data_IF_058539624748
#
_entry.id   IF_058539624748
#
_cell.length_a   1.000
_cell.length_b   1.000
_cell.length_c   1.000
_cell.angle_alpha   90.00
_cell.angle_beta   90.00
_cell.angle_gamma   90.00
#
_symmetry.space_group_name_H-M   'P 1'
#
loop_
_entity.id
_entity.type
_entity.pdbx_description
1 polymer ?
#
# COMPACT_ATOMS: atom_id res chain seq x y z
N UNK A 1 -12.51 -11.06 31.68
CA UNK A 1 -12.90 -10.51 30.10
C UNK A 1 -13.35 -11.54 28.75
N UNK A 2 -14.34 -11.32 28.49
CA UNK A 2 -14.83 -11.67 27.37
C UNK A 2 -14.20 -11.43 25.93
N UNK A 3 -13.59 -12.08 25.12
CA UNK A 3 -13.05 -12.25 24.45
C UNK A 3 -13.19 -12.35 23.02
N UNK A 4 -14.80 -11.99 22.66
CA UNK A 4 -15.60 -11.71 21.96
C UNK A 4 -15.93 -10.95 21.23
N UNK A 5 -15.42 -9.28 21.46
CA UNK A 5 -15.88 -8.33 20.75
C UNK A 5 -15.49 -8.15 19.37
N UNK A 6 -16.32 -8.26 18.30
CA UNK A 6 -16.02 -7.83 16.73
C UNK A 6 -16.16 -6.56 16.74
N UNK A 7 -14.70 -5.83 16.69
CA UNK A 7 -14.70 -4.32 15.94
C UNK A 7 -14.95 -4.13 14.77
N UNK A 8 -15.40 -3.33 13.93
CA UNK A 8 -15.50 -2.80 12.95
C UNK A 8 -15.10 -1.74 12.75
N UNK A 9 -14.25 -1.88 11.63
CA UNK A 9 -13.54 -0.22 11.10
C UNK A 9 -13.45 -0.01 9.58
N UNK A 10 -13.74 0.91 9.16
CA UNK A 10 -14.05 1.28 7.85
C UNK A 10 -12.36 2.21 7.64
N UNK A 11 -11.52 1.64 6.57
CA UNK A 11 -10.41 1.66 6.13
C UNK A 11 -10.75 2.36 4.89
N UNK A 12 -9.95 3.57 4.43
CA UNK A 12 -9.74 4.21 3.45
C UNK A 12 -8.79 4.82 2.55
N UNK A 13 -8.43 4.29 1.68
CA UNK A 13 -6.89 4.17 0.82
C UNK A 13 -7.32 5.07 -0.25
N UNK A 14 -6.34 5.78 -1.09
CA UNK A 14 -6.53 6.40 -2.43
C UNK A 14 -6.02 5.15 -3.07
N UNK A 15 -6.70 5.06 -4.08
CA UNK A 15 -7.15 3.87 -5.59
C UNK A 15 -5.56 3.93 -5.82
N UNK A 16 -4.55 4.38 -6.04
CA UNK A 16 -3.29 4.35 -6.59
C UNK A 16 -2.22 3.69 -5.52
N UNK A 17 -2.46 4.67 -4.51
CA UNK A 17 -1.56 3.63 -3.45
C UNK A 17 -2.22 2.11 -2.84
N UNK A 18 -3.25 1.70 -3.14
CA UNK A 18 -3.68 0.53 -3.00
C UNK A 18 -3.34 -0.24 -4.14
N UNK A 19 -3.32 0.21 -5.22
CA UNK A 19 -3.14 -0.81 -6.36
C UNK A 19 -1.82 -0.89 -6.87
N UNK A 20 -0.67 -0.45 -6.17
CA UNK A 20 0.59 -0.47 -6.21
C UNK A 20 1.03 -1.12 -5.19
N UNK A 21 0.09 -1.75 -4.23
CA UNK A 21 0.39 -2.42 -3.57
C UNK A 21 0.52 -3.65 -3.49
N UNK A 22 2.09 -4.53 -2.96
CA UNK A 22 2.02 -5.91 -3.99
C UNK A 22 1.06 -6.83 -3.51
N UNK A 23 0.39 -7.92 -3.96
CA UNK A 23 -0.46 -8.43 -3.66
C UNK A 23 -2.06 -8.21 -3.58
N UNK A 24 -2.38 -7.17 -3.64
CA UNK A 24 -3.54 -6.64 -3.73
C UNK A 24 -4.14 -6.05 -5.36
N UNK A 25 -5.38 -7.09 -5.41
CA UNK A 25 -5.45 -6.63 -6.73
C UNK A 25 -6.91 -6.46 -6.64
N UNK A 26 -7.57 -5.38 -7.65
CA UNK A 26 -8.32 -5.54 -7.84
C UNK A 26 -9.51 -5.83 -9.05
N UNK A 27 -10.55 -6.76 -8.66
CA UNK A 27 -11.35 -8.02 -9.25
C UNK A 27 -13.06 -7.37 -9.95
N UNK A 28 -13.00 -6.79 -10.60
CA UNK A 28 -14.42 -5.54 -10.80
C UNK A 28 -14.50 -5.01 -9.81
N UNK A 29 -15.39 -4.90 -9.23
CA UNK A 29 -15.36 -3.80 -7.78
C UNK A 29 -14.72 -3.92 -6.45
N UNK A 30 -13.90 -5.24 -6.56
CA UNK A 30 -12.99 -5.08 -5.08
C UNK A 30 -11.91 -5.58 -5.24
N UNK A 31 -11.63 -5.08 -3.91
CA UNK A 31 -10.25 -5.30 -3.82
C UNK A 31 -9.89 -7.09 -3.26
N UNK A 32 -9.34 -7.50 -3.72
CA UNK A 32 -8.87 -9.06 -2.97
C UNK A 32 -7.71 -9.08 -2.50
N UNK A 33 -7.64 -9.98 -1.42
CA UNK A 33 -6.58 -10.07 -0.40
C UNK A 33 -6.34 -8.40 0.81
N UNK A 34 -6.86 -7.68 0.51
CA UNK A 34 -6.78 -6.41 1.23
C UNK A 34 -6.53 -6.74 3.07
N UNK A 35 -7.90 -7.33 3.02
CA UNK A 35 -7.28 -7.83 4.61
C UNK A 35 -6.60 -8.57 5.24
N UNK A 36 -5.90 -9.61 4.17
CA UNK A 36 -4.21 -10.26 4.43
C UNK A 36 -3.15 -9.30 4.79
N UNK A 37 -3.31 -8.37 3.90
CA UNK A 37 -2.05 -7.74 3.53
C UNK A 37 -2.11 -6.63 3.85
N UNK A 38 -3.20 -5.76 4.41
CA UNK A 38 -3.75 -3.90 4.60
C UNK A 38 -1.99 -4.16 6.23
N UNK A 39 -2.14 -4.74 6.90
CA UNK A 39 -1.10 -4.86 8.18
C UNK A 39 0.39 -4.76 7.72
N UNK A 40 0.73 -5.15 6.45
CA UNK A 40 2.06 -4.90 5.97
C UNK A 40 2.57 -4.18 5.74
N UNK A 41 1.72 -2.56 5.11
CA UNK A 41 1.65 -1.53 4.65
C UNK A 41 1.60 -0.98 5.60
N UNK A 42 0.55 -0.90 6.61
CA UNK A 42 -0.11 0.45 7.42
C UNK A 42 1.04 0.64 8.62
N UNK A 43 2.34 0.18 8.43
CA UNK A 43 3.58 0.78 9.61
C UNK A 43 4.79 0.54 9.03
N UNK A 44 4.64 0.48 7.26
CA UNK A 44 6.16 0.79 6.79
C UNK A 44 6.38 2.20 6.62
N UNK A 45 7.84 2.64 6.66
CA UNK A 45 8.09 3.96 6.47
C UNK A 45 8.69 4.18 5.74
N UNK A 46 8.26 5.37 4.53
CA UNK A 46 8.99 5.97 3.12
C UNK A 46 9.59 6.09 3.57
N UNK A 47 10.92 5.73 2.65
CA UNK A 47 12.39 6.15 2.50
C UNK A 47 12.65 7.78 2.19
N UNK A 48 11.64 8.31 1.57
CA UNK A 48 11.77 9.53 1.44
C UNK A 48 11.00 10.45 2.35
N UNK A 49 10.06 10.10 2.76
CA UNK A 49 9.22 11.09 3.67
C UNK A 49 9.37 11.07 5.25
N UNK A 50 9.95 9.64 5.42
CA UNK A 50 9.72 8.82 7.09
C UNK A 50 8.95 8.90 7.79
N UNK A 51 7.68 9.11 6.77
CA UNK A 51 6.08 9.11 7.57
C UNK A 51 5.57 7.52 7.16
N UNK A 52 4.72 6.93 7.93
CA UNK A 52 4.35 5.44 7.98
C UNK A 52 3.04 5.38 6.90
N UNK A 53 2.46 4.06 6.58
CA UNK A 53 1.51 4.15 5.28
C UNK A 53 2.36 3.73 4.29
N UNK A 54 3.42 3.56 3.79
CA UNK A 54 4.08 3.11 2.76
C UNK A 54 3.95 1.59 1.90
N UNK A 55 3.27 1.57 1.06
CA UNK A 55 2.90 0.39 -0.05
C UNK A 55 3.91 -0.29 -1.05
N UNK A 56 4.27 0.48 -1.78
CA UNK A 56 5.03 0.61 -3.02
C UNK A 56 6.62 0.00 -2.87
N UNK A 57 6.91 -1.61 -2.75
CA UNK A 57 8.59 -1.78 -2.31
C UNK A 57 9.24 -1.00 -3.69
N UNK A 58 10.46 -0.81 -3.34
CA UNK A 58 11.43 -0.76 -3.96
C UNK A 58 13.15 -1.01 -3.51
N UNK A 59 12.98 -1.88 -4.31
CA UNK A 59 14.55 -2.73 -3.13
C UNK A 59 14.00 -3.30 -2.42
N UNK A 60 14.81 -3.25 -1.40
CA UNK A 60 14.52 -3.24 0.03
C UNK A 60 13.96 -2.15 0.93
N UNK A 61 13.06 -1.23 0.62
CA UNK A 61 12.74 -0.24 1.11
C UNK A 61 10.87 -0.16 0.61
N UNK A 62 10.60 0.82 1.39
CA UNK A 62 9.33 1.29 1.02
C UNK A 62 8.83 2.74 0.39
N UNK A 63 7.93 2.79 -0.54
CA UNK A 63 7.88 4.68 -1.00
C UNK A 63 6.34 4.63 -0.54
N UNK A 64 5.25 6.09 -0.41
CA UNK A 64 4.28 6.22 -1.16
C UNK A 64 4.27 6.14 -2.61
N UNK A 65 3.14 6.00 -3.39
CA UNK A 65 2.91 6.26 -4.93
C UNK A 65 3.03 7.49 -5.13
N UNK A 66 2.58 8.65 -4.35
CA UNK A 66 2.49 10.10 -4.28
C UNK A 66 4.07 10.71 -4.28
N UNK A 67 5.01 10.18 -3.34
CA UNK A 67 6.57 10.19 -2.81
C UNK A 67 7.45 9.95 -3.93
N UNK A 68 6.90 8.56 -4.21
CA UNK A 68 7.75 8.49 -6.34
C UNK A 68 7.69 8.94 -7.18
N UNK A 69 6.38 9.10 -7.21
CA UNK A 69 6.17 10.30 -8.66
C UNK A 69 6.72 11.51 -8.29
N UNK A 70 6.74 12.32 -7.17
CA UNK A 70 7.22 13.59 -6.82
C UNK A 70 8.89 13.78 -7.14
N UNK A 71 9.75 12.26 -6.58
CA UNK A 71 11.11 11.89 -6.67
C UNK A 71 11.55 11.90 -7.92
N UNK A 72 10.60 11.77 -9.05
CA UNK A 72 10.69 10.97 -10.61
C UNK A 72 11.10 9.69 -10.70
N UNK A 73 10.80 8.86 -9.56
CA UNK A 73 10.95 7.71 -9.68
C UNK A 73 10.43 6.95 -10.84
N UNK A 74 10.76 5.81 -11.61
CA UNK A 74 10.10 5.44 -12.83
C UNK A 74 9.08 4.45 -12.31
N UNK A 75 7.82 4.50 -12.71
CA UNK A 75 6.51 4.10 -12.55
C UNK A 75 5.79 3.17 -13.46
N UNK A 76 6.06 1.75 -13.64
CA UNK A 76 5.78 1.43 -14.72
C UNK A 76 3.90 0.43 -14.17
N UNK A 77 2.96 1.32 -14.96
CA UNK A 77 1.52 1.20 -14.88
C UNK A 77 1.46 -0.24 -15.11
N UNK A 78 1.66 -0.87 -16.22
CA UNK A 78 1.35 -1.87 -16.88
C UNK A 78 1.81 -3.34 -15.48
N UNK A 79 3.54 -2.99 -15.06
CA UNK A 79 3.31 -3.97 -14.05
C UNK A 79 2.69 -4.27 -13.20
N UNK A 80 2.31 -2.42 -12.40
CA UNK A 80 2.53 -2.08 -11.23
C UNK A 80 3.58 -1.68 -10.42
N UNK A 81 4.97 -1.87 -10.81
CA UNK A 81 6.09 -1.88 -10.24
C UNK A 81 6.78 -0.35 -10.46
N UNK A 82 7.66 -0.21 -9.30
CA UNK A 82 8.40 0.90 -9.09
C UNK A 82 9.71 0.66 -8.46
N UNK A 83 10.68 1.98 -9.62
CA UNK A 83 12.19 1.80 -9.65
C UNK A 83 12.61 3.57 -9.15
N UNK A 84 13.37 3.40 -8.22
CA UNK A 84 13.92 4.47 -8.40
C UNK A 84 15.30 5.30 -9.26
#
# INVERSE_FOLDING_TARGET
>A
MNRDETYWADVWFHGDCILWAPDVYMKGNSLTNLDSKINQFWKQKCCLCHHEGAAIPVGDKYVHFPCAKKHGYHMNEALFSCHA
#
